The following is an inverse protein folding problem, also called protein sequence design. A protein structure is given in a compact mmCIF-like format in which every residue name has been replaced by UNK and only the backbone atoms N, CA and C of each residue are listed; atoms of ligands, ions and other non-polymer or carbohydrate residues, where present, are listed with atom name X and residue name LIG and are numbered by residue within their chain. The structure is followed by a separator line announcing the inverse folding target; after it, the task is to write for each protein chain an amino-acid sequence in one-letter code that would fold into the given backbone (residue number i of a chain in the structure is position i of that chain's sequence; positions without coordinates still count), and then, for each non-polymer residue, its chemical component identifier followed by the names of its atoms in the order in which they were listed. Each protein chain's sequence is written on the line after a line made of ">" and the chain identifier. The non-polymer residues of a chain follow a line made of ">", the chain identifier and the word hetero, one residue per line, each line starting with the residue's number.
data_IF_561373943485
#
_entry.id   IF_561373943485
#
_cell.length_a   1.000
_cell.length_b   1.000
_cell.length_c   1.000
_cell.angle_alpha   90.00
_cell.angle_beta   90.00
_cell.angle_gamma   90.00
#
_symmetry.space_group_name_H-M   'P 1'
#
loop_
_entity.id
_entity.type
_entity.pdbx_description
1 polymer ?
#
# COMPACT_ATOMS: atom_id res chain seq x y z
N UNK A 1 -2.37 -12.87 -11.42
CA UNK A 1 -3.56 -11.98 -11.31
C UNK A 1 -4.50 -11.90 -11.54
N UNK A 2 -4.83 -12.79 -13.04
CA UNK A 2 -6.19 -12.92 -13.50
C UNK A 2 -7.58 -13.99 -12.94
N UNK A 3 -6.93 -15.00 -12.09
CA UNK A 3 -7.43 -15.54 -11.20
C UNK A 3 -9.18 -14.99 -10.65
N UNK A 4 -9.74 -14.04 -10.22
CA UNK A 4 -10.69 -13.70 -9.43
C UNK A 4 -11.67 -13.10 -9.95
N UNK A 5 -11.76 -12.65 -11.46
CA UNK A 5 -12.41 -11.17 -11.48
C UNK A 5 -12.90 -11.48 -12.94
N UNK A 6 -13.44 -12.90 -13.34
CA UNK A 6 -13.39 -12.87 -14.99
C UNK A 6 -15.13 -13.32 -15.13
N UNK A 7 -15.82 -13.18 -14.25
CA UNK A 7 -17.68 -13.60 -14.75
C UNK A 7 -18.27 -12.06 -14.74
N UNK A 8 -18.02 -11.33 -14.00
CA UNK A 8 -19.09 -9.84 -13.89
C UNK A 8 -18.38 -8.75 -14.37
N UNK A 9 -17.13 -8.38 -14.77
CA UNK A 9 -16.50 -7.52 -15.34
C UNK A 9 -16.70 -6.75 -16.69
N UNK A 10 -17.47 -5.82 -16.55
CA UNK A 10 -17.52 -5.14 -18.13
C UNK A 10 -16.31 -5.16 -18.45
N UNK A 11 -16.44 -5.50 -19.87
CA UNK A 11 -15.28 -4.82 -20.97
C UNK A 11 -14.67 -4.63 -21.07
N UNK A 12 -15.05 -3.13 -20.80
CA UNK A 12 -14.78 -1.70 -20.45
C UNK A 12 -13.66 -1.41 -19.91
N UNK A 13 -13.86 -2.08 -18.69
CA UNK A 13 -12.74 -1.94 -17.53
C UNK A 13 -11.12 -2.90 -17.35
N UNK A 14 -11.41 -3.82 -18.22
CA UNK A 14 -9.97 -4.59 -18.64
C UNK A 14 -9.22 -3.44 -19.62
N UNK A 15 -9.51 -2.53 -19.98
CA UNK A 15 -8.90 -1.22 -20.91
C UNK A 15 -8.24 -0.32 -19.92
N UNK A 16 -8.86 -0.34 -18.58
CA UNK A 16 -8.34 0.57 -17.50
C UNK A 16 -7.26 0.26 -16.63
N UNK A 17 -5.94 1.16 -16.77
CA UNK A 17 -5.05 0.49 -15.80
C UNK A 17 -5.87 1.05 -14.10
N UNK A 18 -6.02 0.67 -13.01
CA UNK A 18 -6.03 1.49 -11.73
C UNK A 18 -4.72 0.88 -11.08
N UNK A 19 -3.91 1.51 -11.11
CA UNK A 19 -2.73 1.79 -10.47
C UNK A 19 -2.95 1.37 -9.00
N UNK A 20 -3.62 2.63 -8.40
CA UNK A 20 -3.82 2.98 -7.14
C UNK A 20 -4.23 1.46 -6.61
N UNK A 21 -5.50 0.91 -6.93
CA UNK A 21 -6.07 -0.30 -6.53
C UNK A 21 -5.23 -1.05 -6.81
N UNK A 22 -4.37 -1.60 -7.49
CA UNK A 22 -3.27 -2.62 -7.48
C UNK A 22 -2.16 -2.52 -6.59
N UNK A 23 -1.29 -1.53 -6.99
CA UNK A 23 -0.42 -1.43 -5.98
C UNK A 23 -0.62 -0.69 -4.52
N UNK A 24 -1.65 -0.17 -4.48
CA UNK A 24 -2.60 0.14 -3.31
C UNK A 24 -2.72 -0.95 -2.40
N UNK A 25 -3.34 -2.00 -2.58
CA UNK A 25 -3.84 -3.27 -2.65
C UNK A 25 -2.36 -3.93 -2.25
N UNK A 26 -1.65 -4.17 -3.01
CA UNK A 26 -0.15 -5.00 -3.20
C UNK A 26 0.45 -4.23 -1.17
N UNK A 27 0.71 -2.95 -1.71
CA UNK A 27 1.52 -2.02 0.03
C UNK A 27 0.57 -2.57 0.52
N UNK A 28 -1.21 -2.37 1.44
CA UNK A 28 -1.32 -2.45 1.99
C UNK A 28 -1.74 -4.54 2.35
N UNK A 29 -1.66 -5.46 1.82
CA UNK A 29 -1.13 -6.55 2.22
C UNK A 29 0.24 -6.78 2.77
N UNK A 30 1.24 -6.11 1.90
CA UNK A 30 2.56 -6.36 2.59
C UNK A 30 2.54 -5.21 4.29
N UNK A 31 1.91 -4.64 4.46
CA UNK A 31 1.61 -4.11 5.37
C UNK A 31 1.40 -4.90 6.72
N UNK A 32 0.20 -5.12 6.68
CA UNK A 32 -0.74 -6.46 7.27
C UNK A 32 0.36 -8.00 7.29
N UNK A 33 0.69 -8.44 6.04
CA UNK A 33 1.65 -8.97 6.83
C UNK A 33 2.93 -9.37 7.54
N UNK A 34 3.52 -7.79 7.72
CA UNK A 34 4.56 -7.77 8.94
C UNK A 34 3.92 -7.47 10.25
N UNK A 35 2.61 -6.84 10.43
CA UNK A 35 2.08 -7.03 11.68
C UNK A 35 1.33 -8.73 11.85
N UNK A 36 1.11 -8.89 10.90
CA UNK A 36 1.01 -10.53 11.90
C UNK A 36 2.02 -11.14 11.70
N UNK A 37 2.98 -11.22 11.19
CA UNK A 37 4.44 -12.14 11.37
C UNK A 37 4.95 -11.39 12.70
N UNK A 38 4.82 -10.39 13.16
CA UNK A 38 5.07 -10.14 14.80
C UNK A 38 4.59 -10.63 15.35
N UNK A 39 3.31 -10.80 15.45
CA UNK A 39 2.16 -11.41 16.07
C UNK A 39 2.93 -13.16 16.14
N UNK A 40 2.62 -13.89 15.57
CA UNK A 40 2.57 -14.94 15.27
C UNK A 40 4.65 -15.22 15.43
N UNK A 41 5.66 -14.47 15.64
CA UNK A 41 6.71 -14.60 16.27
C UNK A 41 6.91 -14.02 17.79
N UNK A 42 6.22 -12.87 18.09
CA UNK A 42 5.90 -12.86 19.05
C UNK A 42 5.35 -14.32 20.40
N UNK A 43 4.53 -14.73 19.82
CA UNK A 43 3.75 -16.18 20.57
C UNK A 43 4.99 -16.77 20.60
N UNK A 44 5.52 -17.25 19.24
CA UNK A 44 6.60 -18.10 19.18
C UNK A 44 7.76 -18.32 19.92
N UNK A 45 8.22 -17.19 20.20
CA UNK A 45 9.52 -16.19 20.88
C UNK A 45 9.13 -16.77 23.03
N UNK A 46 7.81 -16.29 22.94
CA UNK A 46 7.28 -16.90 24.55
C UNK A 46 7.35 -18.36 25.03
N UNK A 47 7.33 -18.91 23.37
CA UNK A 47 7.87 -20.60 24.16
C UNK A 47 9.60 -21.22 23.93
N UNK A 48 10.41 -19.89 23.28
CA UNK A 48 11.74 -20.52 22.75
C UNK A 48 12.91 -19.94 23.59
N UNK A 49 12.33 -19.00 24.36
CA UNK A 49 13.68 -18.19 24.82
C UNK A 49 14.36 -17.75 24.28
N UNK A 50 14.29 -16.67 23.08
CA UNK A 50 15.29 -16.15 21.97
C UNK A 50 15.25 -14.87 22.52
N UNK A 51 16.58 -14.72 22.36
CA UNK A 51 17.71 -13.39 22.91
C UNK A 51 17.60 -12.18 22.11
N UNK A 52 16.71 -12.19 21.07
CA UNK A 52 16.52 -11.08 19.98
C UNK A 52 14.89 -11.50 19.19
N UNK A 53 14.41 -10.63 19.77
CA UNK A 53 13.21 -9.84 19.88
C UNK A 53 12.71 -10.21 17.81
N UNK A 54 12.26 -11.20 17.15
CA UNK A 54 12.04 -10.88 15.95
C UNK A 54 10.86 -10.65 15.61
N UNK A 55 9.60 -10.35 16.47
CA UNK A 55 8.68 -9.24 16.01
C UNK A 55 9.41 -8.14 16.27
N UNK A 56 9.85 -7.37 16.95
CA UNK A 56 10.40 -6.13 16.74
C UNK A 56 11.00 -5.89 15.01
N UNK A 57 12.21 -6.98 15.06
CA UNK A 57 12.94 -6.87 13.81
C UNK A 57 11.52 -6.70 12.23
N UNK A 58 10.49 -7.42 12.76
CA UNK A 58 9.26 -7.48 11.65
C UNK A 58 8.74 -5.71 11.84
N UNK A 59 8.62 -5.20 12.95
CA UNK A 59 8.45 -3.88 12.98
C UNK A 59 9.16 -2.67 12.51
N UNK A 60 10.37 -3.12 12.32
CA UNK A 60 11.66 -1.99 11.98
C UNK A 60 11.76 -2.35 10.46
N UNK A 61 11.25 -3.69 10.07
CA UNK A 61 11.66 -4.17 8.58
C UNK A 61 10.08 -3.21 8.24
N UNK A 62 9.00 -3.14 8.97
CA UNK A 62 8.02 -2.55 7.89
C UNK A 62 8.17 -1.15 8.46
N UNK A 63 8.45 0.04 9.35
CA UNK A 63 8.56 1.16 9.50
C UNK A 63 9.98 1.68 8.29
N UNK A 64 11.01 0.83 8.10
CA UNK A 64 11.85 1.25 6.96
C UNK A 64 11.30 1.10 5.64
N UNK A 65 10.46 0.26 5.62
CA UNK A 65 9.70 -0.03 4.22
C UNK A 65 8.77 1.90 3.95
N UNK A 66 8.09 2.07 4.89
CA UNK A 66 7.26 2.95 5.09
C UNK A 66 8.00 4.17 4.96
N UNK A 67 8.84 4.39 5.33
CA UNK A 67 10.27 5.69 5.73
C UNK A 67 10.53 5.47 3.80
N UNK A 68 11.04 4.84 3.12
CA UNK A 68 11.75 4.81 1.94
C UNK A 68 10.66 4.88 1.15
N UNK A 69 9.15 4.49 0.82
CA UNK A 69 8.05 4.76 0.02
C UNK A 69 7.97 6.32 0.25
N UNK A 70 7.82 6.97 1.42
CA UNK A 70 7.63 8.14 1.46
C UNK A 70 8.07 9.20 0.99
N UNK A 71 9.50 8.94 1.36
CA UNK A 71 10.82 9.39 1.25
C UNK A 71 11.00 9.66 -0.88
N UNK A 72 10.76 8.23 -1.49
CA UNK A 72 10.29 8.39 -3.16
C UNK A 72 9.40 9.21 -3.32
N UNK A 73 8.29 9.04 -2.72
CA UNK A 73 7.13 10.28 -2.84
C UNK A 73 7.25 10.96 -2.92
N UNK A 74 8.29 12.24 -1.84
CA UNK A 74 8.24 13.29 -1.71
C UNK A 74 8.87 13.85 -2.88
N UNK A 75 9.76 12.55 -3.01
CA UNK A 75 11.32 13.31 -4.42
C UNK A 75 10.53 13.25 -5.63
N UNK A 76 10.05 12.39 -5.60
CA UNK A 76 8.79 12.39 -6.78
C UNK A 76 8.10 13.64 -7.26
N UNK A 77 7.69 13.75 -6.11
CA UNK A 77 6.78 14.86 -6.40
C UNK A 77 7.84 16.47 -6.24
N UNK A 78 8.53 16.08 -5.95
CA UNK A 78 9.93 17.55 -5.59
C UNK A 78 9.97 17.65 -6.90
N UNK A 79 10.39 16.22 -8.03
CA UNK A 79 10.87 16.44 -9.10
C UNK A 79 9.69 16.89 -9.81
N UNK A 80 9.13 16.38 -10.00
CA UNK A 80 7.72 16.75 -11.13
C UNK A 80 6.68 17.41 -10.86
N UNK A 81 6.92 17.88 -9.74
CA UNK A 81 5.59 18.95 -9.53
C UNK A 81 6.18 20.20 -9.29
N UNK A 82 7.37 20.27 -8.60
CA UNK A 82 8.09 21.28 -7.97
C UNK A 82 9.27 21.75 -8.30
N UNK A 83 9.73 21.13 -9.36
CA UNK A 83 10.67 21.02 -10.43
C UNK A 83 12.09 21.54 -10.01
N UNK A 84 12.47 20.33 -8.28
CA UNK A 84 13.65 20.41 -7.81
C UNK A 84 14.72 20.01 -8.57
N UNK A 85 15.86 20.73 -8.69
CA UNK A 85 17.10 20.50 -9.41
C UNK A 85 18.14 18.79 -8.84
N UNK A 86 18.47 18.17 -9.77
CA UNK A 86 18.61 16.87 -9.54
C UNK A 86 19.96 17.46 -8.45
N UNK A 87 20.98 17.80 -8.11
CA UNK A 87 21.45 18.28 -6.86
C UNK A 87 20.31 18.03 -6.03
N UNK A 88 19.57 18.68 -5.21
CA UNK A 88 19.20 18.98 -4.22
C UNK A 88 18.20 17.67 -4.08
N UNK A 89 18.00 16.37 -4.93
CA UNK A 89 17.48 15.25 -4.64
C UNK A 89 18.72 14.74 -4.54
N UNK A 90 19.92 14.57 -4.77
CA UNK A 90 20.87 13.83 -4.97
C UNK A 90 21.56 14.13 -3.08
N UNK A 91 21.59 15.04 -3.35
CA UNK A 91 21.96 15.77 -1.54
C UNK A 91 20.90 14.88 -0.56
N UNK A 92 19.57 14.95 -0.64
CA UNK A 92 18.64 14.55 0.13
C UNK A 92 18.88 13.15 0.24
N UNK A 93 18.67 12.00 -0.91
CA UNK A 93 19.07 10.71 -0.81
C UNK A 93 20.01 10.47 -0.01
N UNK A 94 21.23 10.95 -0.55
CA UNK A 94 22.68 11.13 0.28
C UNK A 94 22.39 11.35 2.18
N UNK A 95 21.94 12.25 2.29
CA UNK A 95 21.33 12.23 3.85
C UNK A 95 20.54 11.20 4.83
N UNK A 96 19.87 10.51 3.72
CA UNK A 96 18.84 9.44 3.96
C UNK A 96 20.54 7.86 3.75
N UNK A 97 21.68 8.22 4.08
CA UNK A 97 22.11 7.08 3.93
C UNK A 97 22.88 6.48 2.61
N UNK A 98 22.17 7.16 1.44
CA UNK A 98 22.67 6.65 0.19
C UNK A 98 23.97 6.83 -0.34
N UNK A 99 24.23 5.89 -1.03
CA UNK A 99 25.81 6.13 -1.77
C UNK A 99 25.45 7.28 -3.25
N UNK A 100 26.63 7.93 -3.61
CA UNK A 100 26.05 8.61 -4.69
C UNK A 100 25.76 7.78 -5.95
N UNK A 101 26.35 6.46 -5.89
CA UNK A 101 25.95 5.54 -7.16
C UNK A 101 24.22 5.31 -6.75
N UNK A 102 24.16 5.17 -5.50
CA UNK A 102 22.47 4.58 -5.27
C UNK A 102 21.69 5.63 -5.34
N UNK A 103 22.20 7.28 -5.05
CA UNK A 103 21.60 8.20 -5.63
C UNK A 103 20.83 8.38 -6.91
N UNK A 104 22.05 8.25 -7.78
CA UNK A 104 22.36 8.52 -9.56
C UNK A 104 21.24 7.26 -9.97
N UNK A 105 21.07 6.05 -9.08
CA UNK A 105 19.89 5.15 -9.98
C UNK A 105 18.53 5.64 -9.61
N UNK A 106 18.64 5.82 -8.67
CA UNK A 106 17.07 6.36 -7.80
C UNK A 106 16.97 7.62 -8.19
N UNK A 107 17.73 9.11 -8.52
CA UNK A 107 16.93 9.97 -9.15
C UNK A 107 16.72 9.44 -10.61
N UNK A 108 17.59 8.62 -11.46
CA UNK A 108 17.03 8.09 -13.03
C UNK A 108 16.12 7.29 -13.24
N UNK A 109 15.49 6.58 -11.77
CA UNK A 109 14.83 5.55 -11.75
C UNK A 109 13.20 6.73 -11.86
N UNK A 110 13.40 7.89 -10.83
CA UNK A 110 12.25 8.67 -10.83
C UNK A 110 12.20 9.53 -12.14
N UNK A 111 13.01 9.83 -12.48
CA UNK A 111 12.70 10.75 -13.80
C UNK A 111 12.29 9.90 -14.81
N UNK A 112 12.48 9.30 -14.89
CA UNK A 112 11.54 8.46 -16.11
C UNK A 112 10.25 7.46 -16.11
N UNK A 113 9.98 7.86 -14.47
CA UNK A 113 8.89 6.83 -14.05
C UNK A 113 8.27 7.55 -12.87
N UNK A 114 7.71 8.49 -13.55
CA UNK A 114 6.94 9.85 -12.62
C UNK A 114 5.58 8.89 -11.86
N UNK A 115 5.17 9.36 -10.83
CA UNK A 115 4.10 8.84 -9.99
C UNK A 115 4.06 7.11 -9.58
N UNK A 116 5.18 6.83 -9.76
CA UNK A 116 5.21 5.08 -9.32
C UNK A 116 4.85 4.53 -7.88
N UNK A 117 5.70 5.35 -7.00
CA UNK A 117 5.41 5.32 -5.54
C UNK A 117 4.26 6.05 -5.34
N UNK A 118 3.90 6.63 -5.86
CA UNK A 118 2.46 7.59 -5.55
C UNK A 118 1.21 6.50 -5.51
N UNK A 119 1.34 5.80 -6.56
CA UNK A 119 0.63 4.33 -6.64
C UNK A 119 0.42 3.74 -5.42
N UNK A 120 1.39 3.33 -5.46
CA UNK A 120 1.69 2.78 -3.68
C UNK A 120 1.05 3.29 -2.80
N UNK A 121 1.52 4.68 -2.28
CA UNK A 121 1.36 5.06 -1.01
C UNK A 121 0.20 5.58 -0.95
N UNK A 122 0.00 6.40 -1.63
CA UNK A 122 -1.52 7.07 -1.93
C UNK A 122 -2.68 5.98 -2.24
N UNK A 123 -2.60 4.77 -2.79
CA UNK A 123 -3.31 4.12 -2.85
C UNK A 123 -3.50 3.13 -1.76
N UNK A 124 -2.18 2.87 -1.00
CA UNK A 124 -2.28 2.34 0.25
C UNK A 124 -3.45 3.40 1.69
N UNK A 125 -3.44 4.41 1.39
CA UNK A 125 -3.66 5.51 1.96
C UNK A 125 -5.62 5.10 2.17
N UNK A 126 -6.18 5.31 0.66
CA UNK A 126 -7.30 5.48 0.25
C UNK A 126 -7.64 3.74 0.54
N UNK A 127 -6.63 2.91 0.06
CA UNK A 127 -7.94 1.32 1.00
C UNK A 127 -8.08 1.38 2.79
N UNK A 128 -6.59 1.99 3.19
CA UNK A 128 -7.18 2.81 4.73
C UNK A 128 -8.43 2.95 4.64
N UNK A 129 -8.70 4.28 4.11
CA UNK A 129 -9.92 4.83 4.16
C UNK A 129 -10.54 4.41 3.92
N UNK A 130 -10.87 3.18 3.07
CA UNK A 130 -11.74 2.33 2.78
C UNK A 130 -12.06 1.62 3.97
N UNK A 131 -11.32 0.62 4.10
CA UNK A 131 -11.31 -0.21 5.44
C UNK A 131 -11.99 0.48 7.12
N UNK A 132 -12.08 1.77 7.31
CA UNK A 132 -12.37 2.52 8.16
C UNK A 132 -13.70 2.74 7.72
N UNK A 133 -14.49 2.90 6.56
CA UNK A 133 -15.45 3.08 5.92
C UNK A 133 -16.33 1.68 6.37
N UNK A 134 -15.73 0.66 6.00
CA UNK A 134 -16.07 -0.58 6.24
C UNK A 134 -16.79 -1.10 7.27
N UNK A 135 -15.57 -0.60 8.56
CA UNK A 135 -15.32 -1.04 10.21
C UNK A 135 -16.84 -0.33 10.51
N UNK A 136 -16.55 1.35 10.08
CA UNK A 136 -18.39 2.07 10.58
C UNK A 136 -19.35 1.74 9.97
N UNK A 137 -19.13 1.11 8.76
CA UNK A 137 -20.66 0.60 7.92
C UNK A 137 -21.24 -0.67 8.88
N UNK A 138 -20.28 -1.41 8.60
CA UNK A 138 -20.72 -2.96 8.89
C UNK A 138 -20.44 -3.13 10.81
N UNK A 139 -20.04 -2.56 11.21
CA UNK A 139 -19.98 -2.37 13.26
C UNK A 139 -19.97 -3.89 13.23
N UNK A 140 -20.64 -4.27 14.12
CA UNK A 140 -20.36 -5.76 14.71
C UNK A 140 -19.99 -6.91 13.89
N UNK A 141 -20.55 -6.70 12.18
CA UNK A 141 -20.46 -7.84 11.19
C UNK A 141 -19.30 -7.45 10.48
N UNK A 142 -18.27 -6.38 10.92
CA UNK A 142 -17.12 -6.31 10.48
C UNK A 142 -16.15 -7.41 10.80
N UNK A 143 -14.96 -7.91 9.74
CA UNK A 143 -14.23 -8.65 9.67
C UNK A 143 -13.37 -8.52 8.65
N UNK A 144 -12.22 -8.43 8.47
CA UNK A 144 -10.62 -8.22 7.54
C UNK A 144 -11.54 -9.73 6.60
N UNK A 145 -11.62 -10.33 6.68
CA UNK A 145 -11.87 -11.51 5.93
C UNK A 145 -13.04 -10.78 5.19
N UNK A 146 -14.05 -10.00 5.64
CA UNK A 146 -15.19 -9.67 4.93
C UNK A 146 -14.92 -8.57 4.28
N UNK A 147 -14.07 -7.85 4.80
CA UNK A 147 -13.13 -6.31 3.88
C UNK A 147 -12.60 -7.20 2.50
N UNK A 148 -11.76 -7.99 3.15
CA UNK A 148 -10.73 -8.21 1.74
C UNK A 148 -11.54 -8.67 0.18
N UNK A 149 -12.51 -9.75 1.06
CA UNK A 149 -13.79 -10.08 -0.08
C UNK A 149 -13.95 -9.45 -0.52
N UNK A 150 -14.59 -8.39 -0.01
CA UNK A 150 -15.35 -7.44 -0.96
C UNK A 150 -14.14 -6.27 -1.64
N UNK A 151 -13.14 -6.71 -1.07
CA UNK A 151 -12.15 -5.82 -2.15
C UNK A 151 -12.15 -6.08 -3.08
N UNK A 152 -11.37 -7.56 -3.15
CA UNK A 152 -11.07 -8.33 -4.47
C UNK A 152 -12.37 -9.08 -5.56
N UNK A 153 -13.58 -9.24 -4.80
CA UNK A 153 -14.78 -9.27 -5.48
C UNK A 153 -14.82 -8.32 -6.12
N UNK A 154 -14.91 -6.93 -5.83
CA UNK A 154 -15.51 -5.90 -6.39
C UNK A 154 -13.98 -5.55 -7.79
N UNK A 155 -13.19 -6.15 -7.66
CA UNK A 155 -12.13 -5.74 -8.67
C UNK A 155 -11.40 -4.63 -8.57
N UNK A 156 -10.33 -4.54 -9.61
CA UNK A 156 -9.90 -2.91 -10.08
C UNK A 156 -11.02 -2.29 -10.35
N UNK A 157 -11.16 -1.06 -9.63
CA UNK A 157 -11.59 0.24 -9.63
C UNK A 157 -11.29 1.07 -8.84
N UNK A 158 -11.33 2.56 -9.42
CA UNK A 158 -11.17 3.65 -8.61
C UNK A 158 -11.98 3.48 -7.53
N UNK A 159 -11.32 4.43 -6.23
CA UNK A 159 -11.87 3.88 -4.71
C UNK A 159 -13.24 4.89 -4.40
N UNK A 160 -13.79 6.08 -5.44
CA UNK A 160 -14.73 6.61 -5.51
C UNK A 160 -15.58 5.76 -5.82
N UNK A 161 -15.94 4.44 -6.71
CA UNK A 161 -16.69 3.76 -7.14
C UNK A 161 -15.96 2.78 -6.24
N UNK A 162 -15.82 1.91 -4.89
CA UNK A 162 -15.40 1.23 -4.11
C UNK A 162 -16.36 1.53 -3.12
N UNK A 163 -16.15 3.06 -2.35
CA UNK A 163 -16.69 3.69 -1.55
C UNK A 163 -18.25 3.37 -1.76
N UNK A 164 -18.37 4.04 -3.36
CA UNK A 164 -20.33 3.80 -3.60
C UNK A 164 -20.65 2.14 -3.69
N UNK A 165 -19.78 1.19 -3.88
CA UNK A 165 -20.59 0.09 -3.60
C UNK A 165 -20.09 -0.44 -2.42
N UNK A 166 -19.40 -0.10 -1.68
CA UNK A 166 -19.37 -0.18 -0.21
C UNK A 166 -21.06 0.40 0.56
N UNK A 167 -21.29 1.42 0.68
CA UNK A 167 -22.47 2.00 0.97
C UNK A 167 -23.54 1.55 0.46
N UNK A 168 -23.53 0.05 -1.06
CA UNK A 168 -24.75 -0.45 -1.61
C UNK A 168 -24.62 -1.65 -1.12
N UNK A 169 -23.46 -2.06 0.25
CA UNK A 169 -23.54 -3.60 0.69
C UNK A 169 -24.47 -3.37 2.54
N UNK A 170 -25.11 -2.22 2.91
CA UNK A 170 -25.54 -1.75 3.95
C UNK A 170 -27.17 -1.82 3.62
N UNK A 171 -28.00 -1.40 2.38
CA UNK A 171 -28.60 -1.52 1.88
C UNK A 171 -29.57 -3.06 1.75
N UNK A 172 -28.66 -3.69 1.99
CA UNK A 172 -28.92 -5.37 1.48
C UNK A 172 -29.72 -5.86 2.66
N UNK A 173 -28.70 -5.17 3.63
CA UNK A 173 -28.73 -6.18 4.97
C UNK A 173 -30.03 -5.88 6.32
N UNK A 174 -30.81 -4.87 5.74
CA UNK A 174 -32.33 -4.49 6.08
C UNK A 174 -33.50 -4.61 5.35
#
# INVERSE_FOLDING_TARGET
>A
SSLVCDTQTLPIRKLFSYGGYVEGWAYYTERISYEYAAQVLAEAEGSLGSSYPAALLCTLLAQQRDLQINLFCLLDLSLHYYGAEKSELLRSLESFGLSEEQSERVYDYLRTAPAVYLKYYVGYLEMNALKKRAELQWSDNFSLLRFHRFVLEAGPSDFENLTKRLKQTAAKTG
#
